data_IF_799032056353
#
_entry.id   IF_799032056353
#
_cell.length_a   1.000
_cell.length_b   1.000
_cell.length_c   1.000
_cell.angle_alpha   90.00
_cell.angle_beta   90.00
_cell.angle_gamma   90.00
#
_symmetry.space_group_name_H-M   'P 1'
#
loop_
_entity.id
_entity.type
_entity.pdbx_description
1 polymer ?
#
# COMPACT_ATOMS: atom_id res chain seq x y z
N UNK A 1 1.41 -18.22 -6.30
CA UNK A 1 0.52 -18.77 -5.01
C UNK A 1 1.35 -17.36 -4.11
N UNK A 2 0.98 -16.61 -3.71
CA UNK A 2 1.94 -15.48 -2.83
C UNK A 2 2.15 -15.82 -1.33
N UNK A 3 3.39 -16.56 -1.21
CA UNK A 3 3.99 -16.84 0.33
C UNK A 3 3.81 -15.79 1.00
N UNK A 4 4.48 -15.57 2.54
CA UNK A 4 4.52 -14.99 3.04
C UNK A 4 5.80 -13.85 2.62
N UNK A 5 6.77 -14.12 2.72
CA UNK A 5 8.17 -13.43 2.14
C UNK A 5 7.22 -12.17 0.89
N UNK A 6 6.94 -12.97 -0.14
CA UNK A 6 6.46 -12.37 -1.09
C UNK A 6 5.32 -10.73 -0.57
N UNK A 7 4.34 -11.29 0.14
CA UNK A 7 3.05 -10.17 0.96
C UNK A 7 3.93 -9.13 1.53
N UNK A 8 5.01 -9.55 2.30
CA UNK A 8 5.64 -8.50 3.26
C UNK A 8 6.72 -8.07 2.19
N UNK A 9 7.15 -8.32 1.26
CA UNK A 9 8.09 -7.21 0.57
C UNK A 9 7.09 -6.37 -0.50
N UNK A 10 5.75 -7.27 -1.04
CA UNK A 10 4.73 -6.13 -1.80
C UNK A 10 4.58 -4.97 -0.61
N UNK A 11 4.42 -5.21 0.79
CA UNK A 11 3.94 -3.99 1.58
C UNK A 11 5.12 -2.94 1.57
N UNK A 12 6.38 -3.82 2.00
CA UNK A 12 7.66 -2.69 1.92
C UNK A 12 7.54 -2.49 0.73
N UNK A 13 7.93 -2.65 -0.79
CA UNK A 13 8.15 -2.13 -2.35
C UNK A 13 7.34 -1.33 -2.51
N UNK A 14 5.84 -0.77 -1.57
CA UNK A 14 5.10 0.25 -1.75
C UNK A 14 4.67 1.06 -0.97
N UNK A 15 5.27 0.93 0.33
CA UNK A 15 4.93 1.68 1.67
C UNK A 15 3.65 1.73 1.68
N UNK A 16 2.93 0.61 2.02
CA UNK A 16 1.72 0.14 1.94
C UNK A 16 1.49 0.11 3.92
N UNK A 17 0.80 0.94 4.34
CA UNK A 17 0.55 1.23 5.73
C UNK A 17 -0.26 -0.16 6.22
N UNK A 18 0.72 -1.06 5.93
CA UNK A 18 -0.31 -2.43 6.96
C UNK A 18 1.12 -3.05 7.55
N UNK A 19 0.78 -3.65 8.68
CA UNK A 19 1.54 -4.93 8.71
C UNK A 19 0.90 -6.66 8.45
N UNK A 20 1.30 -7.48 8.38
CA UNK A 20 1.26 -8.92 8.31
C UNK A 20 0.88 -9.65 9.31
N UNK A 21 -0.13 -10.18 9.90
CA UNK A 21 -0.45 -10.78 11.16
C UNK A 21 -0.34 -12.48 11.12
N UNK A 22 -1.09 -12.62 9.95
CA UNK A 22 -0.94 -14.03 9.32
C UNK A 22 -1.54 -14.29 8.24
N UNK A 23 -0.56 -15.36 7.50
CA UNK A 23 -0.77 -16.01 6.18
C UNK A 23 -0.91 -17.32 6.01
N UNK A 24 -2.39 -17.35 5.51
CA UNK A 24 -3.24 -18.97 4.99
C UNK A 24 -2.76 -19.03 3.85
N UNK A 25 -3.24 -20.19 3.39
CA UNK A 25 -3.09 -20.46 1.94
C UNK A 25 -3.89 -19.86 0.62
N UNK A 26 -5.14 -19.62 1.39
CA UNK A 26 -5.82 -18.33 0.40
C UNK A 26 -5.98 -16.61 0.67
N UNK A 27 -5.90 -17.21 2.07
CA UNK A 27 -6.15 -15.38 2.11
C UNK A 27 -4.81 -14.89 3.26
N UNK A 28 -5.06 -13.75 3.56
CA UNK A 28 -3.90 -13.11 4.40
C UNK A 28 -4.58 -12.02 5.13
N UNK A 29 -4.34 -11.67 6.41
CA UNK A 29 -4.94 -10.96 7.51
C UNK A 29 -3.70 -9.55 7.58
N UNK A 30 -4.40 -8.65 7.79
CA UNK A 30 -3.75 -7.84 7.87
C UNK A 30 -3.86 -6.53 8.76
N UNK A 31 -3.10 -5.69 9.40
CA UNK A 31 -3.34 -4.99 10.02
C UNK A 31 -3.27 -3.10 9.57
N UNK A 32 -4.39 -2.97 8.89
CA UNK A 32 -3.50 -1.72 7.90
C UNK A 32 -4.13 -0.40 9.03
N UNK A 33 -2.74 0.37 9.12
CA UNK A 33 -3.28 1.83 9.45
C UNK A 33 -3.76 3.09 8.84
N UNK A 34 -4.94 3.57 8.67
CA UNK A 34 -5.21 4.78 8.64
C UNK A 34 -4.02 5.90 8.56
N UNK A 35 -3.75 6.19 7.84
CA UNK A 35 -2.33 7.82 7.40
C UNK A 35 -3.29 8.68 8.35
N UNK A 36 -4.25 9.01 7.84
CA UNK A 36 -4.75 10.07 8.54
C UNK A 36 -5.67 10.44 9.91
N UNK A 37 -6.16 9.43 10.37
CA UNK A 37 -6.52 8.32 11.20
C UNK A 37 -6.16 8.40 12.21
N UNK A 38 -4.84 7.69 12.23
CA UNK A 38 -3.86 6.67 12.60
C UNK A 38 -4.78 5.54 13.03
N UNK A 39 -5.71 5.13 12.78
CA UNK A 39 -6.89 4.12 13.12
C UNK A 39 -6.25 2.57 12.48
N UNK A 40 -6.13 1.99 13.52
CA UNK A 40 -5.21 0.66 13.22
C UNK A 40 -7.20 0.15 13.07
N UNK A 41 -7.24 -0.83 11.91
CA UNK A 41 -7.93 -1.80 11.26
C UNK A 41 -7.70 -3.07 10.99
N UNK A 42 -7.79 -4.50 11.52
CA UNK A 42 -7.57 -5.95 11.30
C UNK A 42 -8.33 -6.50 9.85
N UNK A 43 -8.15 -6.19 9.01
CA UNK A 43 -9.07 -6.88 7.64
C UNK A 43 -8.43 -8.44 7.01
N UNK A 44 -8.87 -9.27 6.83
CA UNK A 44 -8.56 -10.23 6.28
C UNK A 44 -9.49 -10.52 5.21
N UNK A 45 -8.51 -10.38 4.21
CA UNK A 45 -8.59 -10.64 2.71
C UNK A 45 -7.70 -11.86 1.67
N UNK A 46 -8.38 -12.54 0.75
CA UNK A 46 -8.09 -12.72 -0.03
C UNK A 46 -6.62 -12.76 -0.64
N UNK A 47 -5.73 -13.72 -1.45
CA UNK A 47 -4.89 -13.43 -1.68
C UNK A 47 -4.67 -12.76 -2.70
N UNK A 48 -6.11 -12.99 -3.77
CA UNK A 48 -5.83 -11.80 -5.02
C UNK A 48 -6.66 -9.99 -4.67
N UNK A 49 -7.69 -10.66 -3.48
CA UNK A 49 -7.89 -8.90 -3.32
C UNK A 49 -6.89 -8.12 -2.63
N UNK A 50 -5.72 -8.79 -1.99
CA UNK A 50 -4.83 -7.93 -1.03
C UNK A 50 -3.62 -7.65 -2.52
N UNK A 51 -3.45 -8.41 -3.44
CA UNK A 51 -2.86 -7.96 -5.20
C UNK A 51 -3.90 -6.87 -5.80
N UNK A 52 -5.11 -6.84 -5.69
CA UNK A 52 -5.86 -5.70 -6.47
C UNK A 52 -5.72 -4.26 -5.37
N UNK A 53 -6.07 -4.69 -4.31
CA UNK A 53 -5.24 -3.60 -3.26
C UNK A 53 -4.44 -3.07 -3.30
N UNK A 54 -2.94 -3.67 -3.21
CA UNK A 54 -2.05 -3.35 -3.40
C UNK A 54 -1.55 -2.65 -4.98
N UNK A 55 -2.36 -2.85 -6.04
CA UNK A 55 -2.25 -2.40 -7.10
C UNK A 55 -2.86 -0.88 -7.30
N UNK A 56 -3.76 -0.55 -6.72
CA UNK A 56 -5.12 0.67 -6.47
C UNK A 56 -3.70 0.91 -6.08
N UNK A 57 -3.28 0.86 -4.79
CA UNK A 57 -2.40 1.62 -4.17
C UNK A 57 -1.64 2.17 -4.81
N UNK A 58 -1.19 1.71 -5.33
CA UNK A 58 0.40 2.24 -5.82
C UNK A 58 -0.04 3.00 -7.28
N UNK A 59 -1.66 2.70 -8.02
CA UNK A 59 -1.84 3.86 -8.87
C UNK A 59 -2.25 5.23 -7.94
N UNK A 60 -3.25 5.14 -7.42
CA UNK A 60 -3.15 6.81 -6.37
C UNK A 60 -2.00 6.87 -5.85
N UNK A 61 -0.98 6.79 -5.56
CA UNK A 61 0.58 7.12 -5.50
C UNK A 61 1.59 7.69 -6.24
N UNK A 62 1.01 6.85 -7.73
CA UNK A 62 1.57 7.59 -8.90
C UNK A 62 1.11 8.66 -9.39
N UNK A 63 -0.35 8.54 -9.45
CA UNK A 63 -1.09 9.93 -9.57
C UNK A 63 -1.05 11.02 -9.25
N UNK A 64 -0.61 11.06 -7.67
CA UNK A 64 -0.67 11.73 -6.81
C UNK A 64 0.70 12.41 -6.99
N UNK A 65 1.66 11.73 -7.33
CA UNK A 65 3.07 12.36 -7.42
C UNK A 65 3.00 12.87 -8.50
N UNK A 66 3.04 12.32 -9.87
CA UNK A 66 2.61 13.09 -10.70
C UNK A 66 1.49 14.62 -10.90
N UNK A 67 0.58 14.79 -10.15
CA UNK A 67 -0.13 16.11 -9.75
C UNK A 67 0.81 16.88 -8.96
N UNK A 68 1.01 16.19 -7.79
CA UNK A 68 2.05 17.18 -7.05
C UNK A 68 3.31 17.43 -7.77
N UNK A 69 4.00 17.07 -9.29
CA UNK A 69 5.37 17.31 -9.83
C UNK A 69 5.01 19.01 -10.67
N UNK A 70 4.49 18.85 -10.99
CA UNK A 70 3.25 20.13 -11.70
C UNK A 70 3.43 21.05 -10.95
N UNK A 71 2.44 20.89 -9.69
CA UNK A 71 2.62 21.76 -8.63
C UNK A 71 4.01 22.30 -8.24
N UNK A 72 4.67 21.62 -7.44
CA UNK A 72 6.20 21.89 -7.17
C UNK A 72 7.20 22.37 -8.28
N UNK A 73 6.99 22.53 -10.01
CA UNK A 73 7.38 23.38 -11.09
C UNK A 73 6.92 24.46 -10.57
N UNK A 74 5.81 25.17 -10.33
CA UNK A 74 4.94 26.05 -10.14
C UNK A 74 5.49 27.27 -9.12
N UNK A 75 5.90 26.39 -7.77
CA UNK A 75 6.54 27.22 -6.88
C UNK A 75 7.76 27.33 -6.59
N UNK A 76 8.69 26.96 -7.69
CA UNK A 76 10.17 27.26 -8.24
C UNK A 76 11.06 26.74 -7.18
N UNK A 77 10.76 25.80 -6.67
CA UNK A 77 12.07 24.88 -6.39
C UNK A 77 12.56 24.21 -7.06
N UNK A 78 13.41 24.72 -7.93
CA UNK A 78 14.69 24.77 -8.73
C UNK A 78 16.11 24.74 -7.70
N UNK A 79 16.39 23.15 -7.49
CA UNK A 79 17.39 23.31 -6.69
C UNK A 79 18.42 21.58 -6.69
#
# INVERSE_FOLDING_TARGET
>A
MLGEREVIQLIEDNEYPARVIEIGLVWIELEITDLKTKVVRRERLSKSAFADLILDWRERRTRSVREIAPALRKIGIAA
#
